data_IF_524282410948
#
_entry.id   IF_524282410948
#
_cell.length_a   1.000
_cell.length_b   1.000
_cell.length_c   1.000
_cell.angle_alpha   90.00
_cell.angle_beta   90.00
_cell.angle_gamma   90.00
#
_symmetry.space_group_name_H-M   'P 1'
#
loop_
_entity.id
_entity.type
_entity.pdbx_description
1 polymer ?
#
# COMPACT_ATOMS: atom_id res chain seq x y z
N UNK A 1 -36.43 -26.19 -46.86
CA UNK A 1 -37.39 -25.46 -47.50
C UNK A 1 -38.90 -25.57 -46.51
N UNK A 2 -38.62 -24.11 -45.60
CA UNK A 2 -39.75 -23.37 -45.47
C UNK A 2 -40.96 -23.19 -45.63
N UNK A 3 -42.11 -22.62 -44.51
CA UNK A 3 -41.63 -21.65 -43.48
C UNK A 3 -42.71 -21.37 -42.63
N UNK A 4 -42.60 -21.08 -41.63
CA UNK A 4 -43.96 -20.66 -40.76
C UNK A 4 -44.34 -19.34 -40.42
N UNK A 5 -45.84 -18.86 -40.50
CA UNK A 5 -46.46 -17.54 -40.16
C UNK A 5 -46.66 -17.14 -38.90
N UNK A 6 -46.03 -16.08 -38.51
CA UNK A 6 -47.30 -15.56 -37.40
C UNK A 6 -47.48 -13.92 -37.47
N UNK A 7 -48.42 -13.66 -37.06
CA UNK A 7 -49.33 -12.25 -37.04
C UNK A 7 -49.20 -11.23 -35.53
N UNK A 8 -49.32 -9.97 -35.54
CA UNK A 8 -49.13 -9.30 -33.88
C UNK A 8 -50.48 -9.38 -32.95
N UNK A 9 -49.94 -8.98 -31.71
CA UNK A 9 -51.42 -8.53 -31.06
C UNK A 9 -50.65 -7.98 -30.03
N UNK A 10 -51.43 -7.09 -29.51
CA UNK A 10 -50.90 -5.54 -28.23
C UNK A 10 -51.32 -6.06 -26.99
N UNK A 11 -50.36 -5.93 -25.73
CA UNK A 11 -50.98 -5.85 -24.36
C UNK A 11 -50.23 -4.95 -23.53
N UNK A 12 -51.07 -4.52 -22.22
CA UNK A 12 -50.28 -3.51 -21.52
C UNK A 12 -50.21 -4.17 -20.00
N UNK A 13 -49.42 -3.24 -19.24
CA UNK A 13 -48.93 -3.67 -18.41
C UNK A 13 -49.74 -3.96 -16.89
N UNK A 14 -49.35 -4.41 -16.20
CA UNK A 14 -49.79 -4.22 -14.53
C UNK A 14 -48.32 -3.83 -14.00
N UNK A 15 -48.08 -3.45 -12.11
CA UNK A 15 -47.62 -3.18 -11.70
C UNK A 15 -47.27 -4.27 -9.99
N UNK A 16 -46.20 -4.29 -9.34
CA UNK A 16 -46.29 -4.29 -8.50
C UNK A 16 -46.82 -5.93 -7.65
N UNK A 17 -46.01 -6.71 -6.66
CA UNK A 17 -46.21 -6.57 -5.75
C UNK A 17 -44.87 -7.54 -5.16
N UNK A 18 -44.27 -7.11 -3.74
CA UNK A 18 -42.25 -7.34 -3.73
C UNK A 18 -43.00 -9.02 -2.52
N UNK A 19 -42.07 -9.79 -2.66
CA UNK A 19 -41.50 -10.23 -1.69
C UNK A 19 -39.69 -10.64 -1.61
N UNK A 20 -39.30 -10.26 -0.60
CA UNK A 20 -37.26 -10.52 -0.49
C UNK A 20 -37.13 -11.24 0.51
N UNK A 21 -36.17 -12.53 0.45
CA UNK A 21 -36.34 -13.44 1.41
C UNK A 21 -35.35 -13.25 2.04
N UNK A 22 -35.68 -12.83 3.67
CA UNK A 22 -34.45 -13.88 4.62
C UNK A 22 -35.45 -14.67 5.12
N UNK A 23 -35.95 -15.07 4.27
CA UNK A 23 -36.91 -16.49 4.46
C UNK A 23 -35.80 -17.59 4.21
N UNK A 24 -35.57 -18.49 5.90
CA UNK A 24 -34.09 -19.26 5.39
C UNK A 24 -35.15 -20.72 5.97
N UNK A 25 -33.44 -21.70 6.10
CA UNK A 25 -34.14 -23.17 6.17
C UNK A 25 -33.63 -23.53 5.08
N UNK A 26 -33.38 -25.27 4.93
CA UNK A 26 -32.16 -25.47 5.97
C UNK A 26 -30.71 -26.40 5.51
N UNK A 27 -29.98 -26.80 6.22
CA UNK A 27 -28.68 -27.06 6.12
C UNK A 27 -28.55 -28.92 7.19
N UNK A 28 -27.34 -29.57 6.88
CA UNK A 28 -25.91 -29.91 6.38
C UNK A 28 -25.72 -30.98 5.67
N UNK A 29 -25.05 -31.29 5.79
CA UNK A 29 -23.57 -31.71 6.06
C UNK A 29 -22.64 -31.35 4.59
N UNK A 30 -21.28 -32.10 4.64
CA UNK A 30 -20.56 -32.61 5.61
C UNK A 30 -18.96 -31.58 5.23
N UNK A 31 -18.21 -32.30 5.78
CA UNK A 31 -16.46 -31.14 6.21
C UNK A 31 -15.66 -32.96 6.40
N UNK A 32 -14.48 -32.26 6.23
CA UNK A 32 -13.53 -32.36 7.27
C UNK A 32 -12.58 -31.22 7.56
N UNK A 33 -11.86 -30.61 8.74
CA UNK A 33 -10.90 -30.01 8.89
C UNK A 33 -9.31 -30.58 9.20
N UNK A 34 -8.46 -29.41 9.12
CA UNK A 34 -7.56 -29.72 9.78
C UNK A 34 -7.03 -27.95 10.27
N UNK A 35 -7.16 -27.35 11.46
CA UNK A 35 -6.41 -25.98 12.16
C UNK A 35 -6.64 -25.50 13.35
N UNK A 36 -5.69 -25.43 14.02
CA UNK A 36 -4.92 -24.35 15.17
C UNK A 36 -5.66 -25.01 16.67
N UNK A 37 -4.89 -25.00 17.17
CA UNK A 37 -4.94 -25.23 18.89
C UNK A 37 -3.54 -24.52 18.94
N UNK A 38 -3.54 -23.53 20.61
CA UNK A 38 -4.30 -23.37 21.76
C UNK A 38 -5.04 -22.15 21.81
N UNK A 39 -5.45 -21.75 22.56
CA UNK A 39 -5.60 -20.44 23.14
C UNK A 39 -6.35 -20.71 24.20
N UNK A 40 -5.74 -20.44 25.47
CA UNK A 40 -7.16 -20.90 26.95
C UNK A 40 -7.39 -19.31 27.52
N UNK A 41 -8.74 -19.30 28.28
CA UNK A 41 -9.17 -17.76 28.70
C UNK A 41 -8.85 -17.88 30.20
N UNK A 42 -9.38 -16.63 30.68
CA UNK A 42 -10.04 -16.89 31.88
C UNK A 42 -11.12 -15.90 32.02
N UNK A 43 -12.26 -15.75 32.71
CA UNK A 43 -13.49 -14.86 32.95
C UNK A 43 -14.01 -14.99 33.84
N UNK A 44 -13.64 -13.57 34.23
CA UNK A 44 -14.97 -13.14 35.57
C UNK A 44 -15.42 -12.23 35.37
N UNK A 45 -16.96 -11.44 35.88
CA UNK A 45 -17.87 -10.94 35.96
C UNK A 45 -18.59 -9.78 36.59
N UNK A 46 -18.98 -8.88 35.84
CA UNK A 46 -19.93 -8.17 36.75
C UNK A 46 -20.15 -8.22 38.15
N UNK A 47 -19.94 -6.34 38.61
CA UNK A 47 -21.83 -5.82 38.49
C UNK A 47 -21.87 -4.38 37.68
N UNK A 48 -22.85 -3.74 37.34
CA UNK A 48 -23.37 -2.53 37.79
C UNK A 48 -23.93 -1.85 38.82
N UNK A 49 -23.88 -0.77 38.93
CA UNK A 49 -25.53 -0.21 39.84
C UNK A 49 -26.02 0.82 38.63
N UNK A 50 -27.25 0.89 39.14
CA UNK A 50 -28.06 1.68 39.16
C UNK A 50 -28.65 2.72 39.86
N UNK A 51 -29.13 3.78 39.35
CA UNK A 51 -29.73 5.28 39.82
C UNK A 51 -30.11 6.16 39.20
N UNK A 52 -31.73 6.27 38.81
CA UNK A 52 -32.63 6.49 39.50
C UNK A 52 -32.94 8.48 39.65
N UNK A 53 -33.94 8.96 38.70
CA UNK A 53 -34.58 10.23 39.01
C UNK A 53 -34.42 11.27 39.76
N UNK A 54 -34.49 12.16 38.62
CA UNK A 54 -34.81 13.63 39.28
C UNK A 54 -35.52 14.37 38.48
N UNK A 55 -36.54 14.93 37.99
CA UNK A 55 -37.60 15.50 36.89
C UNK A 55 -38.04 17.26 37.46
N UNK A 56 -37.97 17.96 36.85
CA UNK A 56 -38.53 19.30 37.04
C UNK A 56 -37.85 20.56 38.05
N UNK A 57 -38.40 21.92 37.86
CA UNK A 57 -39.31 22.65 36.69
C UNK A 57 -38.42 23.73 35.56
N UNK A 58 -39.70 24.01 34.83
CA UNK A 58 -39.17 25.42 34.05
C UNK A 58 -39.08 26.30 34.11
N UNK A 59 -38.23 26.95 33.74
CA UNK A 59 -38.02 28.65 33.60
C UNK A 59 -37.46 29.30 32.74
N UNK A 60 -38.17 30.34 32.12
CA UNK A 60 -37.87 30.73 30.76
C UNK A 60 -38.02 32.22 31.65
N UNK A 61 -37.01 32.96 30.52
CA UNK A 61 -36.78 34.34 30.70
C UNK A 61 -37.06 34.99 29.43
N UNK A 62 -37.26 36.35 28.81
CA UNK A 62 -36.97 36.86 27.65
C UNK A 62 -35.89 37.61 27.12
N UNK A 63 -36.67 37.74 25.62
CA UNK A 63 -35.20 38.08 25.04
C UNK A 63 -34.86 40.00 25.30
N UNK A 64 -33.83 39.97 24.94
CA UNK A 64 -33.69 41.46 24.60
C UNK A 64 -32.84 41.67 22.92
N UNK A 65 -33.63 42.27 22.41
CA UNK A 65 -33.78 42.65 20.60
C UNK A 65 -32.96 44.18 21.33
N UNK A 66 -32.42 44.23 19.53
CA UNK A 66 -31.28 45.43 19.56
C UNK A 66 -29.76 45.02 19.74
N UNK A 67 -28.58 45.22 19.36
CA UNK A 67 -28.32 45.96 17.96
C UNK A 67 -27.33 45.36 16.99
N UNK A 68 -27.63 45.95 15.77
CA UNK A 68 -27.19 45.52 14.10
C UNK A 68 -25.59 46.69 14.81
N UNK A 69 -24.56 45.45 15.43
CA UNK A 69 -22.65 45.91 14.96
C UNK A 69 -22.19 44.99 13.71
N UNK A 70 -21.86 46.22 12.80
CA UNK A 70 -21.22 45.89 11.59
C UNK A 70 -20.16 45.03 12.02
N UNK A 71 -19.96 44.13 12.04
CA UNK A 71 -18.46 43.67 12.42
C UNK A 71 -18.10 43.21 11.04
N UNK A 72 -16.81 44.20 10.83
CA UNK A 72 -15.60 44.35 9.93
C UNK A 72 -15.01 42.84 10.27
N UNK A 73 -15.40 41.68 9.23
CA UNK A 73 -15.09 40.81 9.37
C UNK A 73 -13.42 40.64 8.79
N UNK A 74 -12.60 40.44 9.93
CA UNK A 74 -11.29 40.99 10.33
C UNK A 74 -10.97 39.44 9.62
N UNK A 75 -10.98 39.21 8.71
CA UNK A 75 -10.22 37.52 7.77
C UNK A 75 -9.21 37.03 8.35
N UNK A 76 -9.35 37.17 9.87
CA UNK A 76 -8.62 36.14 10.84
C UNK A 76 -8.02 34.89 10.20
N UNK A 77 -6.99 34.75 9.32
CA UNK A 77 -6.28 33.51 8.80
C UNK A 77 -6.38 32.42 10.57
N UNK A 78 -7.32 31.51 10.21
CA UNK A 78 -7.33 30.87 11.27
C UNK A 78 -6.03 29.55 11.51
N UNK A 79 -5.14 30.01 12.09
CA UNK A 79 -3.70 28.94 11.49
C UNK A 79 -4.08 27.70 12.18
N UNK A 80 -4.50 26.98 11.21
CA UNK A 80 -4.79 25.39 11.99
C UNK A 80 -3.96 24.52 12.93
N UNK A 81 -4.52 23.85 13.72
CA UNK A 81 -3.91 23.62 14.79
C UNK A 81 -3.39 22.34 14.98
N UNK A 82 -2.39 21.31 14.94
CA UNK A 82 -2.13 20.30 14.85
C UNK A 82 -1.48 19.48 15.93
N UNK A 83 -1.57 20.20 17.14
CA UNK A 83 -1.46 19.93 18.32
C UNK A 83 -1.47 18.14 18.80
N UNK A 84 -2.94 17.94 18.12
CA UNK A 84 -3.35 16.57 18.59
C UNK A 84 -2.24 15.81 17.79
N UNK A 85 -1.30 15.68 16.71
CA UNK A 85 -0.55 15.03 16.06
C UNK A 85 0.94 15.03 16.89
N UNK A 86 1.67 16.18 17.62
CA UNK A 86 2.29 15.93 18.76
C UNK A 86 2.50 14.96 19.74
N UNK A 87 0.96 14.60 20.11
CA UNK A 87 1.03 14.28 21.26
C UNK A 87 1.70 12.55 21.42
N UNK A 88 2.68 12.31 22.38
CA UNK A 88 3.48 11.15 22.15
C UNK A 88 2.70 9.82 22.29
N UNK A 89 1.66 10.08 23.17
CA UNK A 89 0.74 8.82 22.97
C UNK A 89 0.24 8.12 22.20
N UNK A 90 0.44 9.06 20.61
CA UNK A 90 -0.18 8.11 19.25
C UNK A 90 0.82 7.10 18.83
N UNK A 91 2.14 7.56 19.39
CA UNK A 91 3.74 7.02 18.47
C UNK A 91 3.86 5.56 19.80
N UNK A 92 4.14 4.56 19.26
CA UNK A 92 4.33 3.06 19.44
C UNK A 92 5.91 3.17 19.68
N UNK A 93 6.77 2.49 21.29
CA UNK A 93 7.71 2.47 20.66
C UNK A 93 7.90 1.10 20.47
N UNK A 94 9.11 1.43 19.29
CA UNK A 94 9.89 -0.07 18.69
C UNK A 94 10.47 -0.61 19.59
N UNK A 95 10.22 -1.83 20.13
CA UNK A 95 11.32 -2.83 20.84
C UNK A 95 12.40 -3.40 20.16
N UNK A 96 13.31 -3.42 20.58
CA UNK A 96 14.65 -3.87 20.13
C UNK A 96 14.71 -5.08 19.96
N UNK A 97 14.21 -5.75 20.19
CA UNK A 97 14.26 -7.51 20.85
C UNK A 97 13.42 -7.95 19.05
N UNK A 98 13.33 -7.36 18.61
CA UNK A 98 12.83 -7.47 17.42
C UNK A 98 13.98 -7.41 16.10
N UNK A 99 15.07 -7.05 16.46
CA UNK A 99 16.10 -7.24 15.91
C UNK A 99 17.00 -8.21 16.03
N UNK A 100 17.81 -9.04 15.17
CA UNK A 100 18.47 -10.14 15.29
C UNK A 100 20.01 -9.14 16.17
N UNK A 101 20.76 -10.15 17.02
CA UNK A 101 21.70 -9.55 17.97
C UNK A 101 22.84 -8.57 17.15
N UNK A 102 23.59 -9.57 15.73
CA UNK A 102 24.19 -8.91 14.99
C UNK A 102 24.21 -7.36 14.61
N UNK A 103 22.80 -7.33 14.15
CA UNK A 103 22.35 -6.06 13.73
C UNK A 103 22.35 -4.69 14.58
N UNK A 104 21.76 -5.38 16.12
CA UNK A 104 21.82 -4.44 17.00
C UNK A 104 23.19 -4.14 17.65
N UNK A 105 24.55 -4.84 17.69
CA UNK A 105 25.60 -4.96 18.56
C UNK A 105 26.89 -4.15 17.19
N UNK A 106 26.05 -4.14 15.85
CA UNK A 106 27.13 -4.03 14.39
C UNK A 106 27.41 -2.13 15.33
N UNK A 107 28.57 -2.29 14.31
CA UNK A 107 29.20 -0.75 14.45
C UNK A 107 28.55 -0.12 13.44
N UNK A 108 27.61 -0.51 12.31
CA UNK A 108 27.36 0.36 11.36
C UNK A 108 26.02 0.60 11.99
N UNK A 109 25.71 0.68 13.01
CA UNK A 109 24.42 1.83 13.69
C UNK A 109 24.47 3.22 13.38
N UNK A 110 23.31 3.89 12.68
CA UNK A 110 24.00 5.00 12.66
C UNK A 110 24.14 5.93 14.23
N UNK A 111 24.37 7.25 14.22
CA UNK A 111 24.63 7.85 15.65
C UNK A 111 23.26 7.95 16.44
N UNK A 112 23.91 8.59 17.28
CA UNK A 112 22.06 9.10 17.68
C UNK A 112 21.47 10.44 17.34
N UNK A 113 22.79 11.29 16.76
CA UNK A 113 22.98 12.57 16.32
C UNK A 113 22.72 12.55 14.78
N UNK A 114 22.73 11.48 14.01
CA UNK A 114 22.71 11.57 12.68
C UNK A 114 21.24 11.85 12.10
N UNK A 115 21.43 13.07 10.93
CA UNK A 115 20.20 13.55 10.59
C UNK A 115 19.16 12.51 9.94
N UNK A 116 18.01 12.71 9.85
CA UNK A 116 16.50 11.52 9.67
C UNK A 116 17.14 11.04 8.04
N UNK A 117 17.19 12.24 6.94
CA UNK A 117 17.45 11.99 5.77
C UNK A 117 19.16 11.23 5.74
N UNK A 118 20.34 11.36 6.35
CA UNK A 118 21.03 10.31 5.95
C UNK A 118 21.21 8.80 6.63
N UNK A 119 20.45 8.66 7.73
CA UNK A 119 19.99 7.63 8.33
C UNK A 119 18.42 6.80 6.75
N UNK A 120 17.99 7.57 6.59
CA UNK A 120 16.85 7.11 4.89
C UNK A 120 18.20 6.45 3.70
N UNK A 121 18.97 7.72 3.36
CA UNK A 121 20.33 7.23 2.84
C UNK A 121 20.80 5.58 3.19
N UNK A 122 21.19 5.33 4.02
CA UNK A 122 21.51 4.06 4.58
C UNK A 122 20.54 3.46 4.59
N UNK A 123 19.35 3.81 4.46
CA UNK A 123 18.12 2.69 4.38
C UNK A 123 18.10 2.13 6.39
N UNK A 124 18.19 2.82 7.49
CA UNK A 124 17.88 2.80 9.08
C UNK A 124 17.18 3.18 9.42
N UNK A 125 15.74 2.33 8.38
CA UNK A 125 14.53 3.12 8.50
C UNK A 125 14.00 2.96 9.81
N UNK A 126 13.91 1.95 10.58
CA UNK A 126 13.84 1.93 11.73
C UNK A 126 14.01 2.88 13.14
N UNK A 127 15.44 3.22 12.91
CA UNK A 127 16.01 4.30 13.48
C UNK A 127 15.79 5.90 13.01
N UNK A 128 15.40 6.06 11.45
CA UNK A 128 14.70 7.30 10.90
C UNK A 128 13.43 7.12 11.31
N UNK A 129 12.46 6.13 12.23
CA UNK A 129 11.39 5.81 12.21
C UNK A 129 11.24 6.59 13.80
N UNK A 130 12.59 6.43 14.83
CA UNK A 130 12.11 6.60 15.67
C UNK A 130 12.53 8.52 16.21
N UNK A 131 13.80 8.64 15.11
CA UNK A 131 14.03 9.94 15.29
C UNK A 131 12.72 10.79 14.60
N UNK A 132 12.34 10.48 13.15
CA UNK A 132 10.71 11.22 13.08
C UNK A 132 9.86 11.62 14.30
N UNK A 133 9.66 10.37 15.15
CA UNK A 133 8.42 11.07 16.54
C UNK A 133 9.82 11.67 17.69
N UNK A 134 10.98 11.50 17.90
CA UNK A 134 11.16 12.07 18.80
C UNK A 134 11.21 13.70 18.25
N UNK A 135 11.56 13.91 17.00
CA UNK A 135 11.07 15.18 16.23
C UNK A 135 9.92 15.89 16.29
N UNK A 136 8.81 14.80 15.85
CA UNK A 136 7.41 15.61 16.42
C UNK A 136 7.43 15.72 17.61
N UNK A 137 7.18 14.89 18.85
CA UNK A 137 7.03 14.89 20.09
C UNK A 137 7.58 16.28 20.81
N UNK A 138 9.05 16.51 20.33
CA UNK A 138 10.04 17.39 21.10
C UNK A 138 11.00 16.38 22.01
N UNK A 139 10.65 15.14 22.05
CA UNK A 139 11.41 14.32 23.16
C UNK A 139 12.63 13.81 22.46
N UNK A 140 13.84 14.35 21.18
CA UNK A 140 15.04 13.92 20.94
C UNK A 140 15.70 14.78 22.05
N UNK A 141 16.80 14.58 22.07
CA UNK A 141 17.74 15.26 23.13
C UNK A 141 18.04 16.89 23.48
N UNK A 142 18.97 17.14 24.58
CA UNK A 142 18.90 18.81 24.77
C UNK A 142 19.39 19.45 23.73
N UNK A 143 18.37 19.96 22.88
CA UNK A 143 18.59 20.82 22.12
C UNK A 143 17.21 20.72 20.61
N UNK A 144 16.56 20.22 20.83
CA UNK A 144 15.69 19.75 19.97
C UNK A 144 14.11 20.69 19.77
N UNK A 145 14.18 21.79 19.29
CA UNK A 145 12.88 22.41 19.20
C UNK A 145 11.82 21.67 18.98
N UNK A 146 10.65 21.68 19.86
CA UNK A 146 9.50 21.15 19.43
C UNK A 146 9.13 21.81 18.55
N UNK A 147 8.23 21.28 17.52
CA UNK A 147 7.55 21.34 16.57
C UNK A 147 6.35 22.77 16.39
N UNK A 148 6.38 23.31 15.50
CA UNK A 148 5.48 24.32 16.32
C UNK A 148 3.86 23.85 15.40
N UNK A 149 2.70 23.67 16.11
CA UNK A 149 1.54 22.91 16.04
C UNK A 149 1.01 23.66 14.86
N UNK A 150 1.18 25.21 13.99
CA UNK A 150 0.92 25.38 12.97
C UNK A 150 1.74 25.20 12.16
N UNK A 151 2.97 24.10 11.78
CA UNK A 151 3.58 23.74 11.18
C UNK A 151 3.28 22.73 10.23
N UNK A 152 1.92 22.47 9.45
CA UNK A 152 1.42 21.39 8.84
C UNK A 152 2.36 20.86 7.92
N UNK A 153 3.09 21.09 7.17
CA UNK A 153 4.39 20.94 6.35
C UNK A 153 5.26 20.31 7.04
N UNK A 154 6.20 20.77 8.14
CA UNK A 154 6.58 19.60 8.73
C UNK A 154 5.98 18.70 9.89
N UNK A 155 5.11 19.11 10.23
CA UNK A 155 4.51 17.57 10.53
C UNK A 155 3.96 16.72 9.52
N UNK A 156 3.51 17.36 8.62
CA UNK A 156 2.87 16.03 7.69
C UNK A 156 4.56 15.06 6.93
N UNK A 157 5.55 16.01 6.91
CA UNK A 157 6.81 15.44 7.07
C UNK A 157 7.66 14.28 7.24
N UNK A 158 7.18 14.80 8.72
CA UNK A 158 7.85 13.72 9.73
C UNK A 158 6.72 12.46 10.31
N UNK A 159 5.36 12.82 9.65
CA UNK A 159 4.11 11.77 9.99
C UNK A 159 4.83 10.85 8.69
N UNK A 160 4.75 11.42 7.26
CA UNK A 160 5.00 10.16 6.28
C UNK A 160 6.11 9.98 6.20
N UNK A 161 7.50 10.14 6.76
CA UNK A 161 8.80 9.63 7.19
C UNK A 161 8.39 8.48 8.19
N UNK A 162 7.63 8.65 9.40
CA UNK A 162 7.89 7.70 10.71
C UNK A 162 6.76 6.32 9.73
N UNK A 163 5.72 6.89 9.47
CA UNK A 163 4.23 5.96 8.36
C UNK A 163 5.43 5.12 7.76
N UNK A 164 5.98 5.79 6.33
CA UNK A 164 6.85 4.90 5.39
C UNK A 164 7.68 4.20 5.89
N UNK A 165 8.52 4.54 7.01
CA UNK A 165 9.45 3.61 7.48
C UNK A 165 9.41 2.57 8.71
N UNK A 166 8.10 2.64 9.05
CA UNK A 166 7.71 1.54 9.99
C UNK A 166 6.85 0.40 8.75
N UNK A 167 6.62 0.84 7.66
CA UNK A 167 6.11 0.06 6.57
C UNK A 167 7.47 -0.88 5.77
N UNK A 168 8.75 -0.03 5.63
CA UNK A 168 9.39 -0.03 5.15
C UNK A 168 10.48 -1.51 6.18
N UNK A 169 10.01 -1.52 7.42
CA UNK A 169 10.95 -2.07 8.36
C UNK A 169 9.99 -3.21 9.03
N UNK A 170 8.82 -3.49 8.03
CA UNK A 170 7.74 -4.51 8.42
C UNK A 170 6.86 -4.48 9.77
N UNK A 171 6.69 -3.21 9.80
CA UNK A 171 5.84 -2.45 11.42
C UNK A 171 4.62 -2.13 10.96
N UNK A 172 4.01 -2.73 9.77
CA UNK A 172 3.30 -1.65 9.18
C UNK A 172 1.51 -1.95 10.34
N UNK A 173 1.52 -2.95 11.00
CA UNK A 173 0.42 -3.27 12.20
C UNK A 173 0.93 -1.91 13.00
N UNK A 174 2.19 -1.30 13.51
CA UNK A 174 2.04 -0.45 14.58
C UNK A 174 1.85 1.03 13.91
N UNK A 175 2.13 0.85 12.39
CA UNK A 175 1.88 2.15 11.34
C UNK A 175 0.09 2.22 10.86
N UNK A 176 -0.46 1.20 10.93
CA UNK A 176 -1.72 1.11 10.52
C UNK A 176 -2.59 1.52 12.21
N UNK A 177 -1.84 1.23 13.20
CA UNK A 177 -2.60 2.10 14.00
C UNK A 177 -2.35 3.25 14.72
N UNK A 178 -0.92 4.32 14.30
CA UNK A 178 -0.18 5.38 14.17
C UNK A 178 -1.52 6.37 13.06
N UNK A 179 -1.87 5.58 12.52
CA UNK A 179 -2.43 6.49 11.27
C UNK A 179 -4.06 6.58 11.14
N UNK A 180 -4.35 6.09 12.48
CA UNK A 180 -5.76 6.54 13.01
C UNK A 180 -5.63 7.99 13.50
N UNK A 181 -4.57 8.29 13.69
CA UNK A 181 -4.50 9.58 14.67
C UNK A 181 -4.70 10.77 13.44
N UNK A 182 -4.71 10.35 12.11
CA UNK A 182 -5.18 11.19 10.94
C UNK A 182 -6.62 11.29 11.05
N UNK A 183 -7.54 10.69 11.88
CA UNK A 183 -8.81 11.11 11.82
C UNK A 183 -9.44 11.09 10.52
N UNK A 184 -10.14 11.58 9.83
CA UNK A 184 -10.79 12.35 8.58
C UNK A 184 -10.00 13.03 8.05
N UNK A 185 -9.12 12.81 6.97
CA UNK A 185 -8.27 13.42 6.00
C UNK A 185 -9.30 13.83 4.94
N UNK A 186 -10.51 13.34 4.59
CA UNK A 186 -11.33 13.44 3.85
C UNK A 186 -12.02 15.27 4.25
N UNK A 187 -11.86 15.58 5.81
CA UNK A 187 -12.46 16.77 6.25
C UNK A 187 -11.74 18.01 5.79
N UNK A 188 -12.73 19.36 5.92
CA UNK A 188 -12.69 20.66 5.95
C UNK A 188 -11.71 20.92 6.52
N UNK A 189 -11.38 20.18 7.69
CA UNK A 189 -9.79 20.72 7.96
C UNK A 189 -8.72 20.95 7.78
N UNK A 190 -8.55 19.57 6.48
CA UNK A 190 -7.11 19.19 6.23
C UNK A 190 -7.33 20.16 5.02
N UNK A 191 -7.96 20.99 4.68
CA UNK A 191 -7.77 21.66 3.54
C UNK A 191 -7.28 23.14 3.57
N UNK A 192 -6.53 24.37 2.98
CA UNK A 192 -6.56 25.63 3.21
C UNK A 192 -7.43 26.39 2.82
N UNK A 193 -7.64 27.41 3.43
CA UNK A 193 -8.65 28.34 3.69
C UNK A 193 -8.53 28.90 2.47
N UNK A 194 -10.31 29.23 1.89
CA UNK A 194 -9.95 29.76 0.48
C UNK A 194 -9.92 30.89 0.40
N UNK A 195 -8.83 31.59 0.15
CA UNK A 195 -7.81 33.10 -0.36
C UNK A 195 -8.56 33.65 -1.59
N UNK A 196 -8.85 34.78 -1.56
CA UNK A 196 -9.02 35.38 -2.97
C UNK A 196 -7.96 34.92 -4.30
N UNK A 197 -7.86 34.45 -4.79
CA UNK A 197 -7.34 33.58 -6.30
C UNK A 197 -6.83 32.88 -6.32
N UNK A 198 -6.42 32.05 -4.71
CA UNK A 198 -5.69 30.71 -4.67
C UNK A 198 -6.94 29.46 -4.72
N UNK A 199 -6.90 29.11 -4.99
CA UNK A 199 -7.69 27.42 -5.22
C UNK A 199 -7.49 26.92 -3.51
N UNK A 200 -8.46 26.33 -3.14
CA UNK A 200 -8.33 25.79 -2.05
C UNK A 200 -8.03 24.25 -2.51
N UNK A 201 -6.47 24.27 -1.55
CA UNK A 201 -6.24 22.83 -1.53
C UNK A 201 -6.01 22.15 -0.38
N UNK A 202 -5.25 20.73 -0.73
CA UNK A 202 -5.07 20.10 0.89
C UNK A 202 -3.50 20.26 1.25
N UNK A 203 -3.93 19.99 2.72
CA UNK A 203 -2.91 20.88 3.20
C UNK A 203 -1.80 19.53 3.49
N UNK A 204 -2.13 18.05 3.51
CA UNK A 204 -1.35 16.99 3.76
C UNK A 204 -0.72 16.32 2.14
N UNK A 205 0.66 15.80 2.28
CA UNK A 205 0.89 15.69 1.02
C UNK A 205 0.55 14.66 0.66
N UNK A 206 0.26 14.88 -1.07
CA UNK A 206 -0.67 13.35 -1.92
C UNK A 206 0.07 11.92 -1.52
N UNK A 207 1.50 11.55 -0.89
CA UNK A 207 1.75 10.45 -0.92
C UNK A 207 1.10 9.89 0.66
N UNK A 208 1.47 11.01 1.39
CA UNK A 208 0.43 10.74 2.86
C UNK A 208 -0.72 10.02 2.74
N UNK A 209 -1.17 10.82 2.27
CA UNK A 209 -3.32 10.46 1.63
C UNK A 209 -3.25 9.07 1.28
N UNK A 210 -2.44 9.11 0.35
CA UNK A 210 -2.63 7.58 -0.37
C UNK A 210 -1.95 6.53 0.74
N UNK A 211 -0.65 6.67 1.39
CA UNK A 211 -0.63 5.92 2.25
C UNK A 211 -1.69 5.60 3.39
N UNK A 212 -2.26 6.86 3.61
CA UNK A 212 -2.92 6.82 5.41
C UNK A 212 -4.20 6.05 4.79
N UNK A 213 -4.90 6.10 3.64
CA UNK A 213 -6.31 5.24 2.89
C UNK A 213 -5.96 3.88 3.48
N UNK A 214 -4.67 3.44 3.03
CA UNK A 214 -4.61 1.91 3.47
C UNK A 214 -4.26 2.15 4.65
N UNK A 215 -3.25 2.80 5.46
CA UNK A 215 -2.84 2.37 6.72
C UNK A 215 -4.53 2.28 7.58
N UNK A 216 -5.27 3.26 7.48
CA UNK A 216 -6.55 3.35 7.82
C UNK A 216 -7.33 2.12 7.52
N UNK A 217 -7.15 1.36 6.93
CA UNK A 217 -8.48 0.80 6.09
C UNK A 217 -7.85 -0.75 7.25
N UNK A 218 -6.71 -0.89 7.28
CA UNK A 218 -5.51 -1.89 8.02
C UNK A 218 -6.29 -1.60 9.27
N UNK A 219 -5.89 -0.54 9.63
CA UNK A 219 -6.01 -0.15 11.42
C UNK A 219 -7.83 0.13 11.86
N UNK A 220 -8.49 -0.05 11.15
CA UNK A 220 -9.64 0.00 11.40
C UNK A 220 -9.87 -1.61 10.98
N UNK A 221 -9.65 -2.47 10.45
CA UNK A 221 -9.84 -4.04 9.95
C UNK A 221 -11.13 -3.47 9.10
N UNK A 222 -11.05 -3.03 8.09
CA UNK A 222 -12.31 -2.31 7.32
C UNK A 222 -11.61 -1.80 5.92
N UNK A 223 -11.57 -3.08 5.09
CA UNK A 223 -10.57 -2.79 3.33
C UNK A 223 -11.35 -1.94 2.90
N UNK A 224 -12.96 -1.97 2.93
CA UNK A 224 -13.81 -1.10 1.99
C UNK A 224 -13.66 0.51 2.28
N UNK A 225 -12.81 0.79 3.10
CA UNK A 225 -12.26 2.48 3.32
C UNK A 225 -11.61 2.20 2.72
N UNK A 226 -10.56 1.48 2.12
CA UNK A 226 -9.61 1.93 1.37
C UNK A 226 -9.94 1.91 -0.20
N UNK A 227 -11.24 1.42 -0.66
CA UNK A 227 -11.45 1.27 -2.20
C UNK A 227 -12.50 2.46 -1.83
N UNK A 228 -13.35 3.27 -1.14
CA UNK A 228 -14.23 4.22 -0.84
C UNK A 228 -13.12 5.58 -0.85
N UNK A 229 -12.10 5.57 0.09
CA UNK A 229 -11.09 6.43 -0.12
C UNK A 229 -9.92 6.43 -1.25
N UNK A 230 -9.89 5.81 -2.15
CA UNK A 230 -9.18 5.24 -3.24
C UNK A 230 -10.06 6.32 -4.21
N UNK A 231 -11.51 5.72 -3.87
CA UNK A 231 -11.95 6.56 -5.04
C UNK A 231 -12.37 8.15 -5.01
N UNK A 232 -12.63 8.09 -3.58
CA UNK A 232 -12.64 10.18 -3.54
C UNK A 232 -11.43 10.53 -3.88
N UNK A 233 -9.64 10.17 -3.59
CA UNK A 233 -8.65 10.58 -3.91
C UNK A 233 -8.85 10.34 -5.90
N UNK A 234 -9.44 9.61 -6.25
CA UNK A 234 -9.59 9.82 -7.72
C UNK A 234 -10.66 10.35 -8.18
N UNK A 235 -11.74 10.98 -7.48
CA UNK A 235 -12.69 12.08 -7.82
C UNK A 235 -11.70 13.56 -7.71
N UNK A 236 -10.62 14.27 -6.90
CA UNK A 236 -9.97 15.01 -6.90
C UNK A 236 -9.19 14.55 -8.25
N UNK A 237 -8.24 13.62 -8.36
CA UNK A 237 -7.80 13.39 -9.29
C UNK A 237 -8.35 13.55 -10.97
N UNK A 238 -9.25 13.59 -10.78
CA UNK A 238 -10.31 13.75 -12.50
C UNK A 238 -10.14 15.42 -12.15
N UNK A 239 -10.62 15.87 -11.01
CA UNK A 239 -10.84 17.52 -10.97
C UNK A 239 -9.85 18.36 -11.39
N UNK A 240 -8.82 18.04 -10.57
CA UNK A 240 -7.40 18.37 -10.68
C UNK A 240 -6.77 18.50 -12.23
N UNK A 241 -7.34 17.13 -13.14
CA UNK A 241 -6.93 16.96 -14.36
C UNK A 241 -7.34 17.79 -15.27
N UNK A 242 -8.81 18.00 -14.73
CA UNK A 242 -9.50 19.05 -15.63
C UNK A 242 -9.05 20.46 -15.38
N UNK A 243 -9.18 20.56 -13.98
CA UNK A 243 -8.93 22.15 -13.93
C UNK A 243 -7.12 22.59 -14.57
N UNK A 244 -6.31 21.45 -14.16
CA UNK A 244 -4.67 21.95 -15.23
C UNK A 244 -5.23 21.19 -16.99
N UNK A 245 -5.90 20.72 -17.46
CA UNK A 245 -6.16 21.25 -18.93
C UNK A 245 -7.08 22.39 -18.73
N UNK A 246 -7.75 23.40 -18.35
CA UNK A 246 -8.16 24.17 -18.28
C UNK A 246 -7.27 25.40 -18.15
N UNK A 247 -6.48 25.63 -17.65
CA UNK A 247 -5.25 26.52 -17.26
C UNK A 247 -3.98 26.14 -18.16
N UNK A 248 -4.17 25.12 -19.16
CA UNK A 248 -3.28 24.72 -19.99
C UNK A 248 -1.93 24.55 -19.43
N UNK A 249 -1.92 24.17 -17.98
CA UNK A 249 -0.84 23.24 -17.55
C UNK A 249 -0.58 21.47 -17.75
N UNK A 250 0.11 21.32 -18.97
CA UNK A 250 0.40 20.54 -19.36
C UNK A 250 1.39 19.01 -18.60
N UNK A 251 1.79 20.12 -17.66
CA UNK A 251 2.90 19.11 -16.19
C UNK A 251 2.02 18.33 -15.65
N UNK A 252 0.86 19.45 -14.94
CA UNK A 252 -0.24 19.35 -13.72
C UNK A 252 -0.65 18.22 -14.27
N UNK A 253 -1.32 18.31 -15.52
CA UNK A 253 -2.56 17.86 -15.84
C UNK A 253 -1.95 15.89 -16.05
N UNK A 254 -0.48 15.66 -16.76
CA UNK A 254 -0.11 14.23 -16.51
C UNK A 254 -0.03 13.76 -15.27
N UNK A 255 0.25 14.83 -14.27
CA UNK A 255 1.25 14.39 -12.77
C UNK A 255 -0.45 13.15 -12.46
N UNK A 256 -1.61 14.67 -12.25
CA UNK A 256 -2.86 13.96 -12.08
C UNK A 256 -3.36 12.85 -12.37
N UNK A 257 -2.97 12.54 -13.82
CA UNK A 257 -3.47 11.17 -14.86
C UNK A 257 -2.47 10.05 -14.66
N UNK A 258 -1.71 10.80 -14.05
CA UNK A 258 -0.92 9.31 -13.35
C UNK A 258 -1.00 8.55 -12.22
N UNK A 259 -1.50 9.92 -11.02
CA UNK A 259 -2.38 9.75 -9.84
C UNK A 259 -3.70 8.67 -9.98
N UNK A 260 -4.15 9.11 -10.62
CA UNK A 260 -5.50 9.16 -11.41
C UNK A 260 -5.37 7.37 -11.50
N UNK A 261 -4.40 6.82 -12.51
CA UNK A 261 -4.18 5.70 -12.85
C UNK A 261 -3.27 4.91 -11.83
N UNK A 262 -2.39 4.74 -11.22
CA UNK A 262 -2.36 4.31 -10.18
C UNK A 262 -2.97 4.47 -9.12
N UNK A 263 -3.84 5.14 -8.53
CA UNK A 263 -5.01 4.68 -8.41
C UNK A 263 -5.95 3.78 -8.48
N UNK A 264 -6.30 3.59 -9.90
CA UNK A 264 -6.85 2.91 -10.58
C UNK A 264 -6.23 1.21 -10.19
N UNK A 265 -5.10 0.79 -9.96
CA UNK A 265 -4.48 -0.10 -9.28
C UNK A 265 -4.79 -0.87 -8.18
N UNK A 266 -4.73 0.54 -7.37
CA UNK A 266 -4.64 0.60 -5.82
C UNK A 266 -6.15 -0.23 -5.31
N UNK A 267 -7.39 0.27 -6.37
CA UNK A 267 -8.66 -0.10 -5.88
C UNK A 267 -9.09 -1.63 -6.22
N UNK A 268 -8.17 -1.88 -7.35
CA UNK A 268 -7.77 -3.81 -7.40
C UNK A 268 -7.44 -4.30 -6.45
N UNK A 269 -6.22 -3.89 -5.87
CA UNK A 269 -5.50 -4.27 -4.70
C UNK A 269 -6.36 -4.50 -3.23
N UNK A 270 -7.01 -3.45 -3.38
CA UNK A 270 -8.34 -3.25 -2.22
C UNK A 270 -9.60 -3.80 -2.27
N UNK A 271 -9.92 -4.44 -3.59
CA UNK A 271 -11.18 -5.55 -3.78
C UNK A 271 -10.71 -6.21 -3.57
N UNK A 272 -9.25 -6.89 -4.10
CA UNK A 272 -8.53 -8.08 -3.49
C UNK A 272 -8.74 -8.25 -1.70
N UNK A 273 -7.96 -7.33 -1.32
CA UNK A 273 -8.20 -7.30 0.35
C UNK A 273 -9.41 -7.15 0.49
N UNK A 274 -10.61 -7.16 0.25
CA UNK A 274 -12.03 -7.27 0.56
C UNK A 274 -12.59 -8.74 0.08
N UNK A 275 -11.98 -9.45 -0.08
CA UNK A 275 -12.08 -11.36 -0.93
C UNK A 275 -13.30 -10.87 -1.98
N UNK A 276 -13.05 -10.14 -3.01
CA UNK A 276 -14.13 -9.55 -4.11
C UNK A 276 -13.15 -10.08 -5.34
N UNK A 277 -12.50 -11.08 -5.79
CA UNK A 277 -11.76 -10.78 -6.92
C UNK A 277 -12.29 -10.43 -8.39
N UNK A 278 -13.96 -10.87 -7.95
CA UNK A 278 -14.51 -10.56 -9.37
C UNK A 278 -14.96 -9.09 -9.46
N UNK A 279 -14.96 -8.02 -8.83
CA UNK A 279 -15.14 -6.99 -9.09
C UNK A 279 -13.87 -6.46 -9.54
N UNK A 280 -12.48 -7.26 -8.67
CA UNK A 280 -11.43 -6.51 -8.72
C UNK A 280 -10.89 -6.39 -10.58
N UNK A 281 -11.38 -7.93 -11.01
CA UNK A 281 -11.30 -8.27 -12.68
C UNK A 281 -11.85 -7.20 -12.80
N UNK A 282 -13.51 -7.17 -12.99
CA UNK A 282 -14.24 -6.16 -13.84
C UNK A 282 -13.51 -4.72 -13.85
N UNK A 283 -13.26 -4.36 -12.26
CA UNK A 283 -12.43 -2.80 -12.27
C UNK A 283 -11.49 -2.91 -13.34
N UNK A 284 -10.46 -4.39 -13.52
CA UNK A 284 -8.95 -3.68 -13.97
C UNK A 284 -9.46 -4.21 -15.55
N UNK A 285 -10.33 -5.10 -16.57
CA UNK A 285 -10.88 -4.57 -17.38
C UNK A 285 -11.59 -3.85 -17.74
N UNK A 286 -11.94 -2.47 -16.79
CA UNK A 286 -12.62 -1.27 -17.70
C UNK A 286 -11.69 -0.34 -17.80
N UNK A 287 -10.27 -0.13 -17.04
CA UNK A 287 -9.12 0.22 -17.30
C UNK A 287 -8.25 -0.12 -18.16
N UNK A 288 -8.32 -1.01 -19.10
CA UNK A 288 -7.77 -1.91 -19.91
C UNK A 288 -8.44 -1.61 -21.24
N UNK A 289 -9.96 -1.43 -21.54
CA UNK A 289 -10.26 -1.06 -22.25
C UNK A 289 -10.52 0.87 -22.31
N UNK A 290 -10.46 1.21 -21.30
CA UNK A 290 -10.27 2.94 -21.63
C UNK A 290 -9.05 3.36 -21.99
N UNK A 291 -7.54 2.11 -21.12
CA UNK A 291 -5.97 2.75 -22.03
C UNK A 291 -6.35 1.73 -23.99
N UNK A 292 -6.94 0.94 -24.04
CA UNK A 292 -6.84 0.56 -25.56
C UNK A 292 -7.71 1.53 -26.35
N UNK A 293 -8.52 1.90 -25.90
CA UNK A 293 -9.48 3.41 -26.48
C UNK A 293 -8.74 4.51 -26.47
N UNK A 294 -7.86 5.14 -25.59
CA UNK A 294 -6.97 5.91 -25.61
C UNK A 294 -5.68 5.83 -27.09
N UNK A 295 -5.25 4.56 -26.54
CA UNK A 295 -4.52 3.79 -27.89
C UNK A 295 -5.15 4.24 -29.25
N UNK A 296 -6.24 3.70 -29.54
CA UNK A 296 -7.15 3.99 -30.52
C UNK A 296 -7.16 5.26 -31.36
N UNK A 297 -7.38 5.81 -30.17
CA UNK A 297 -7.21 7.42 -30.71
C UNK A 297 -6.12 8.16 -30.88
N UNK A 298 -4.97 8.06 -30.42
CA UNK A 298 -3.60 8.13 -30.48
C UNK A 298 -3.12 7.99 -31.74
N UNK A 299 -3.00 6.98 -32.13
CA UNK A 299 -3.04 6.05 -33.31
C UNK A 299 -3.73 6.41 -34.96
N UNK A 300 -5.09 7.05 -34.53
CA UNK A 300 -5.50 7.88 -35.44
C UNK A 300 -5.57 9.32 -35.56
N UNK A 301 -4.85 9.75 -34.62
CA UNK A 301 -4.83 11.11 -34.82
C UNK A 301 -3.00 11.63 -35.14
N UNK A 302 -2.47 10.44 -35.60
CA UNK A 302 -1.23 10.91 -36.38
C UNK A 302 0.07 11.07 -35.20
N UNK A 303 -0.43 11.44 -33.76
CA UNK A 303 0.51 11.81 -32.75
C UNK A 303 1.78 10.89 -32.56
N UNK A 304 3.03 10.69 -32.65
CA UNK A 304 3.87 9.68 -31.93
C UNK A 304 4.10 10.48 -30.68
N UNK A 305 3.20 10.61 -29.56
CA UNK A 305 3.37 10.71 -28.08
C UNK A 305 4.36 9.76 -27.56
N UNK A 306 5.71 10.22 -27.13
CA UNK A 306 6.52 9.16 -26.33
C UNK A 306 5.56 8.80 -25.13
N UNK A 307 5.17 7.80 -25.32
CA UNK A 307 4.61 7.19 -23.80
C UNK A 307 6.10 7.48 -22.42
N UNK A 308 5.34 8.57 -21.35
CA UNK A 308 6.45 8.56 -20.85
C UNK A 308 6.78 7.33 -19.79
N UNK A 309 7.53 7.02 -19.22
CA UNK A 309 8.38 5.68 -18.39
C UNK A 309 7.57 5.30 -17.47
N UNK A 310 6.75 6.38 -17.31
CA UNK A 310 6.18 5.83 -16.15
C UNK A 310 4.67 4.54 -16.38
N UNK A 311 4.36 4.74 -17.50
CA UNK A 311 3.19 4.15 -18.27
C UNK A 311 3.63 2.49 -18.37
N UNK A 312 5.36 2.11 -18.25
CA UNK A 312 5.47 1.02 -18.30
C UNK A 312 5.49 0.21 -16.88
N UNK A 313 6.23 1.05 -15.86
CA UNK A 313 5.48 0.78 -14.65
C UNK A 313 4.56 0.43 -14.35
N UNK A 314 3.44 0.79 -14.28
CA UNK A 314 1.86 0.49 -14.07
C UNK A 314 1.15 -0.14 -15.21
N UNK A 315 1.55 -0.35 -16.43
CA UNK A 315 1.07 -1.70 -17.36
C UNK A 315 1.96 -3.17 -16.38
N UNK A 316 2.98 -2.61 -15.85
CA UNK A 316 3.63 -4.01 -15.03
C UNK A 316 2.77 -4.48 -14.00
N UNK A 317 2.50 -3.29 -13.09
CA UNK A 317 1.65 -3.47 -11.57
C UNK A 317 0.24 -3.67 -12.38
N UNK A 318 -0.43 -3.32 -13.08
CA UNK A 318 -1.29 -4.58 -13.81
C UNK A 318 -1.59 -5.64 -13.67
N UNK A 319 -0.26 -5.99 -14.37
CA UNK A 319 -0.05 -7.32 -14.97
C UNK A 319 0.29 -8.01 -14.03
N UNK A 320 1.11 -7.59 -12.83
CA UNK A 320 0.90 -7.97 -11.32
C UNK A 320 -0.52 -8.89 -10.50
N UNK A 321 -1.30 -7.17 -10.73
CA UNK A 321 -2.83 -7.96 -10.09
C UNK A 321 -3.48 -8.72 -11.14
N UNK A 322 -3.49 -8.86 -12.59
CA UNK A 322 -4.02 -9.55 -13.17
C UNK A 322 -3.44 -11.57 -12.81
N UNK A 323 -2.01 -11.30 -12.94
CA UNK A 323 -1.36 -13.08 -12.06
C UNK A 323 -1.99 -13.06 -10.71
N UNK A 324 -2.32 -12.48 -9.76
CA UNK A 324 -2.61 -12.71 -8.29
C UNK A 324 -4.20 -13.05 -8.69
N UNK A 325 -4.77 -12.43 -9.53
CA UNK A 325 -6.38 -12.96 -10.25
C UNK A 325 -6.69 -14.59 -10.87
N UNK A 326 -5.13 -14.79 -11.41
CA UNK A 326 -5.38 -16.06 -11.78
C UNK A 326 -5.37 -15.96 -13.76
N UNK A 327 -5.41 -14.42 -14.03
CA UNK A 327 -6.03 -14.16 -15.79
C UNK A 327 -4.58 -14.43 -16.24
N UNK A 328 -3.81 -14.59 -15.96
CA UNK A 328 -2.83 -14.68 -17.03
C UNK A 328 -2.54 -14.68 -18.65
N UNK A 329 -3.80 -14.60 -19.10
CA UNK A 329 -3.92 -14.19 -20.86
C UNK A 329 -3.65 -12.40 -20.80
N UNK A 330 -4.32 -12.19 -19.35
CA UNK A 330 -4.78 -10.23 -19.05
C UNK A 330 -3.53 -9.71 -18.91
N UNK A 331 -2.70 -10.84 -17.43
CA UNK A 331 -1.53 -10.11 -17.95
C UNK A 331 -0.10 -10.12 -18.53
N UNK A 332 -0.50 -11.12 -19.67
CA UNK A 332 0.70 -10.85 -20.91
C UNK A 332 -0.02 -9.70 -21.66
N UNK A 333 -1.07 -10.02 -21.62
CA UNK A 333 -1.90 -8.51 -22.83
C UNK A 333 -1.22 -6.94 -21.93
N UNK A 334 -1.12 -6.82 -20.89
CA UNK A 334 -0.65 -5.50 -20.08
C UNK A 334 1.08 -5.13 -20.58
N UNK A 335 1.78 -6.01 -20.49
CA UNK A 335 2.71 -6.12 -20.99
C UNK A 335 3.12 -5.99 -22.38
N UNK A 336 2.21 -6.83 -23.60
CA UNK A 336 2.44 -6.84 -25.18
C UNK A 336 2.32 -5.68 -25.51
N UNK A 337 3.20 -5.42 -27.06
CA UNK A 337 3.20 -4.14 -28.13
C UNK A 337 3.95 -3.29 -27.28
N UNK A 338 5.07 -2.68 -26.58
CA UNK A 338 6.11 -1.84 -25.64
C UNK A 338 5.12 -1.40 -24.63
N UNK A 339 4.09 -1.85 -24.35
CA UNK A 339 2.97 -1.76 -23.07
C UNK A 339 4.24 -1.62 -21.84
N UNK A 340 5.00 -2.19 -21.34
CA UNK A 340 6.01 -2.58 -20.17
C UNK A 340 7.16 -1.21 -20.50
N UNK A 341 7.08 -0.71 -21.17
CA UNK A 341 8.19 -0.08 -21.43
C UNK A 341 9.57 -0.30 -21.59
N UNK A 342 9.89 -1.38 -20.83
CA UNK A 342 11.34 -1.97 -20.69
C UNK A 342 10.79 -3.53 -21.62
N UNK A 343 11.57 -4.11 -22.37
CA UNK A 343 12.18 -5.91 -22.22
C UNK A 343 11.50 -6.72 -21.35
N UNK A 344 13.02 -6.17 -20.25
CA UNK A 344 13.29 -6.84 -19.22
C UNK A 344 11.62 -7.00 -18.71
N UNK A 345 10.92 -6.42 -18.18
CA UNK A 345 10.12 -6.40 -17.76
C UNK A 345 8.96 -7.06 -17.82
N UNK A 346 8.59 -7.02 -19.37
CA UNK A 346 7.68 -7.96 -20.21
C UNK A 346 8.42 -9.63 -20.06
N UNK A 347 10.07 -10.00 -19.68
CA UNK A 347 10.09 -10.66 -19.83
C UNK A 347 10.01 -11.56 -18.63
N UNK A 348 10.04 -10.49 -17.27
CA UNK A 348 9.74 -11.33 -15.99
C UNK A 348 8.37 -11.63 -15.70
N UNK A 349 7.04 -11.06 -16.67
CA UNK A 349 5.89 -10.99 -16.48
C UNK A 349 5.76 -12.36 -17.23
N UNK A 350 6.25 -13.02 -18.47
CA UNK A 350 6.00 -14.07 -19.20
C UNK A 350 6.63 -15.27 -18.61
N UNK A 351 7.75 -15.05 -17.02
CA UNK A 351 8.20 -16.48 -16.62
C UNK A 351 7.40 -16.50 -15.31
N UNK A 352 7.02 -15.49 -14.61
CA UNK A 352 5.69 -15.14 -13.63
C UNK A 352 4.44 -16.12 -14.15
N UNK A 353 4.07 -15.67 -15.34
CA UNK A 353 2.94 -16.00 -16.05
C UNK A 353 2.61 -17.74 -16.54
N UNK A 354 4.33 -18.16 -16.94
CA UNK A 354 4.45 -19.62 -16.90
C UNK A 354 4.37 -20.41 -15.34
N UNK A 355 5.09 -19.89 -14.55
CA UNK A 355 4.49 -20.31 -13.01
C UNK A 355 3.51 -20.64 -12.41
N UNK A 356 3.11 -19.30 -13.08
CA UNK A 356 1.37 -19.67 -12.13
C UNK A 356 0.42 -20.27 -13.31
N UNK A 357 0.94 -20.61 -15.14
CA UNK A 357 0.27 -22.14 -15.71
C UNK A 357 0.66 -23.63 -14.85
N UNK A 358 1.47 -23.08 -14.17
CA UNK A 358 2.64 -24.43 -14.35
C UNK A 358 3.22 -24.80 -15.08
N UNK A 359 3.68 -24.33 -15.52
CA UNK A 359 5.12 -24.56 -16.52
C UNK A 359 6.53 -24.38 -16.47
N UNK A 360 6.25 -24.94 -15.23
CA UNK A 360 7.80 -24.76 -14.18
C UNK A 360 8.98 -24.56 -15.37
N UNK A 361 8.91 -25.87 -16.27
CA UNK A 361 10.32 -26.02 -17.03
C UNK A 361 10.35 -24.74 -18.30
N UNK A 362 9.28 -24.58 -18.28
CA UNK A 362 9.14 -23.20 -19.27
C UNK A 362 9.55 -21.82 -18.34
N UNK A 363 9.09 -21.72 -17.49
CA UNK A 363 9.42 -20.68 -16.56
C UNK A 363 11.05 -20.35 -16.51
N UNK A 364 11.59 -21.90 -15.86
CA UNK A 364 12.56 -21.67 -15.45
C UNK A 364 13.77 -21.61 -16.85
N UNK A 365 13.87 -22.27 -17.61
CA UNK A 365 14.44 -21.54 -19.40
C UNK A 365 15.03 -19.98 -19.27
N UNK A 366 13.25 -19.24 -19.01
CA UNK A 366 13.39 -17.98 -19.35
C UNK A 366 13.93 -17.15 -17.97
N UNK A 367 13.84 -17.77 -16.55
CA UNK A 367 14.58 -17.28 -15.73
C UNK A 367 16.07 -17.25 -16.10
N UNK A 368 16.33 -18.07 -16.57
CA UNK A 368 18.19 -18.60 -16.65
C UNK A 368 18.72 -17.73 -17.82
N UNK A 369 17.91 -17.67 -18.84
CA UNK A 369 18.00 -16.52 -20.19
C UNK A 369 17.96 -15.14 -19.81
N UNK A 370 17.00 -14.41 -18.89
CA UNK A 370 17.01 -13.05 -18.38
C UNK A 370 18.16 -12.90 -17.84
N UNK A 371 18.48 -13.96 -16.54
CA UNK A 371 19.83 -14.00 -15.79
C UNK A 371 20.96 -13.88 -16.39
N UNK A 372 21.33 -14.96 -17.64
CA UNK A 372 22.43 -14.56 -18.66
C UNK A 372 22.59 -13.35 -19.25
N UNK A 373 21.64 -12.73 -19.47
CA UNK A 373 21.47 -11.25 -19.99
C UNK A 373 21.68 -10.30 -19.02
N UNK A 374 21.17 -10.58 -17.91
CA UNK A 374 21.58 -9.19 -17.11
C UNK A 374 22.99 -9.56 -16.68
N UNK A 375 23.74 -10.69 -16.43
CA UNK A 375 25.25 -10.68 -16.00
C UNK A 375 26.06 -10.60 -17.00
N UNK A 376 25.80 -10.79 -18.12
CA UNK A 376 26.67 -10.15 -19.51
C UNK A 376 26.36 -8.49 -19.26
N UNK A 377 25.21 -8.11 -18.94
CA UNK A 377 25.33 -6.61 -18.91
C UNK A 377 25.76 -6.15 -17.65
N UNK A 378 26.41 -6.72 -16.65
CA UNK A 378 26.97 -6.48 -15.20
C UNK A 378 26.18 -5.73 -14.10
N UNK A 379 25.08 -6.60 -14.45
CA UNK A 379 24.00 -5.91 -13.76
C UNK A 379 23.14 -6.92 -13.10
N UNK A 380 22.94 -7.39 -11.50
CA UNK A 380 22.78 -8.55 -10.67
C UNK A 380 21.76 -7.84 -10.33
N UNK A 381 20.35 -8.30 -11.10
CA UNK A 381 18.98 -8.35 -9.97
C UNK A 381 18.48 -9.35 -9.34
N UNK A 382 18.05 -9.22 -7.71
CA UNK A 382 17.70 -9.89 -7.08
C UNK A 382 16.39 -10.82 -7.28
N UNK A 383 15.82 -9.75 -7.47
CA UNK A 383 14.27 -10.49 -7.48
C UNK A 383 14.06 -11.74 -8.65
N UNK A 384 15.09 -11.62 -10.24
CA UNK A 384 15.32 -12.55 -11.07
C UNK A 384 15.86 -14.12 -10.63
N UNK A 385 16.98 -13.35 -9.56
CA UNK A 385 17.62 -14.50 -9.09
C UNK A 385 16.92 -15.51 -8.02
N UNK A 386 16.10 -15.08 -7.34
CA UNK A 386 14.77 -15.53 -6.61
C UNK A 386 13.71 -16.20 -6.61
N UNK A 387 13.21 -15.68 -7.89
CA UNK A 387 12.00 -16.64 -8.48
C UNK A 387 12.52 -17.58 -9.49
N UNK A 388 13.70 -17.46 -10.12
CA UNK A 388 14.97 -18.44 -10.12
C UNK A 388 14.92 -19.31 -9.09
N UNK A 389 15.70 -19.56 -8.20
CA UNK A 389 15.42 -20.10 -7.26
C UNK A 389 14.06 -20.96 -6.45
N UNK A 390 13.20 -19.81 -6.50
CA UNK A 390 11.90 -20.82 -6.20
C UNK A 390 11.38 -21.27 -7.35
N UNK A 391 11.62 -21.34 -9.31
CA UNK A 391 10.93 -22.41 -9.56
C UNK A 391 11.94 -23.29 -10.08
N UNK A 392 12.98 -23.57 -9.11
CA UNK A 392 14.23 -24.25 -8.97
C UNK A 392 13.77 -25.05 -7.75
N UNK A 393 12.90 -24.72 -7.15
CA UNK A 393 12.73 -25.39 -6.25
C UNK A 393 10.93 -26.48 -6.51
N UNK A 394 10.25 -25.88 -7.66
CA UNK A 394 9.08 -26.50 -8.57
C UNK A 394 9.58 -27.75 -9.16
N UNK A 395 10.43 -27.25 -9.81
CA UNK A 395 10.86 -28.41 -10.62
C UNK A 395 11.88 -29.64 -9.81
N UNK A 396 11.79 -29.77 -8.32
CA UNK A 396 12.73 -30.40 -7.22
C UNK A 396 14.08 -29.98 -7.31
N UNK A 397 14.86 -29.25 -7.77
CA UNK A 397 16.20 -28.72 -7.86
C UNK A 397 16.62 -28.25 -6.87
N UNK A 398 16.62 -28.23 -5.26
CA UNK A 398 15.81 -27.13 -4.70
C UNK A 398 17.80 -26.91 -3.85
N UNK A 399 18.82 -27.97 -3.79
CA UNK A 399 20.20 -27.46 -3.62
C UNK A 399 20.87 -26.08 -4.89
N UNK A 400 20.54 -26.13 -5.77
CA UNK A 400 21.00 -24.76 -7.02
C UNK A 400 20.07 -23.83 -6.64
N UNK A 401 18.99 -24.01 -6.67
CA UNK A 401 17.63 -22.92 -5.77
C UNK A 401 18.51 -22.20 -4.67
N UNK A 402 18.95 -22.52 -3.33
CA UNK A 402 19.49 -22.36 -2.24
C UNK A 402 21.00 -21.59 -2.98
N UNK A 403 21.94 -22.60 -3.51
CA UNK A 403 23.42 -22.20 -4.25
C UNK A 403 22.90 -20.50 -4.69
N UNK A 404 21.93 -20.62 -5.61
CA UNK A 404 21.43 -19.35 -6.38
C UNK A 404 21.51 -17.95 -4.93
N UNK A 405 20.36 -18.39 -3.84
CA UNK A 405 20.14 -17.95 -2.81
C UNK A 405 21.21 -17.18 -1.93
N UNK A 406 22.15 -18.24 -1.74
CA UNK A 406 23.52 -17.49 -0.86
C UNK A 406 24.15 -16.65 -1.46
N UNK A 407 24.37 -17.06 -3.08
CA UNK A 407 25.38 -16.37 -3.48
C UNK A 407 24.74 -14.65 -4.39
N UNK A 408 23.29 -14.40 -3.90
CA UNK A 408 22.92 -13.01 -4.01
C UNK A 408 23.41 -12.83 -2.74
N UNK A 409 23.21 -13.43 -1.27
CA UNK A 409 23.44 -12.91 0.13
C UNK A 409 25.28 -12.82 -0.18
N UNK A 410 26.08 -13.46 -0.82
CA UNK A 410 27.40 -13.53 -0.96
C UNK A 410 27.69 -12.01 -1.85
N UNK A 411 26.49 -11.47 -2.50
CA UNK A 411 26.42 -10.35 -3.27
C UNK A 411 26.28 -8.94 -2.77
N UNK A 412 25.85 -9.10 -1.55
CA UNK A 412 25.35 -8.17 -0.89
C UNK A 412 23.97 -7.78 -1.03
N UNK A 413 23.28 -8.73 -1.31
CA UNK A 413 21.71 -8.54 -1.58
C UNK A 413 21.04 -8.76 -0.40
N UNK A 414 20.23 -8.64 -0.04
CA UNK A 414 19.80 -8.98 1.66
C UNK A 414 18.15 -8.61 1.48
N UNK A 415 17.05 -8.48 0.74
CA UNK A 415 15.89 -8.11 0.93
C UNK A 415 15.47 -9.30 1.70
N UNK A 416 13.82 -8.93 2.15
CA UNK A 416 13.11 -9.82 2.93
C UNK A 416 12.80 -10.69 2.55
N UNK A 417 12.25 -10.88 0.88
CA UNK A 417 12.10 -12.07 0.12
C UNK A 417 12.96 -13.16 -0.05
N UNK A 418 14.35 -12.65 -0.70
CA UNK A 418 15.65 -13.15 -0.66
C UNK A 418 15.89 -13.59 0.74
N UNK A 419 15.85 -13.25 2.04
CA UNK A 419 16.31 -13.90 3.16
C UNK A 419 15.01 -14.88 3.66
N UNK A 420 14.25 -14.67 3.94
CA UNK A 420 12.43 -15.22 4.01
C UNK A 420 12.44 -16.51 3.35
N UNK A 421 12.96 -16.42 2.09
CA UNK A 421 13.26 -17.88 0.73
C UNK A 421 14.51 -18.57 1.27
N UNK A 422 15.66 -17.81 1.39
CA UNK A 422 16.97 -19.15 1.45
C UNK A 422 16.61 -19.74 2.95
N UNK A 423 15.63 -19.16 4.10
CA UNK A 423 15.57 -19.93 5.05
C UNK A 423 14.67 -20.57 5.45
N UNK A 424 13.73 -20.34 4.43
CA UNK A 424 12.85 -21.48 3.88
C UNK A 424 13.88 -22.97 3.02
N UNK A 425 14.59 -22.63 2.74
CA UNK A 425 15.29 -23.65 2.15
C UNK A 425 16.03 -24.51 2.76
N UNK A 426 16.35 -23.60 4.04
CA UNK A 426 17.03 -24.15 4.95
C UNK A 426 16.58 -24.89 6.12
N UNK A 427 14.99 -24.50 6.01
CA UNK A 427 14.07 -25.55 6.46
C UNK A 427 13.71 -26.98 6.26
N UNK A 428 14.11 -26.52 4.77
CA UNK A 428 13.88 -28.01 3.54
C UNK A 428 14.93 -28.90 3.72
N UNK A 429 15.80 -28.34 3.69
CA UNK A 429 17.13 -29.21 3.39
C UNK A 429 18.04 -29.46 4.58
N UNK A 430 17.75 -29.39 5.76
CA UNK A 430 18.51 -29.66 6.92
C UNK A 430 17.93 -29.41 7.81
N UNK A 431 17.71 -30.14 9.54
CA UNK A 431 17.59 -30.27 10.73
C UNK A 431 18.35 -29.09 11.28
N UNK A 432 19.43 -28.71 10.71
CA UNK A 432 20.38 -27.67 11.18
C UNK A 432 20.19 -26.69 10.93
N UNK A 433 19.17 -26.36 10.78
CA UNK A 433 18.28 -24.62 9.99
C UNK A 433 18.42 -23.63 10.61
N UNK A 434 18.46 -24.38 12.12
CA UNK A 434 18.50 -22.67 12.94
C UNK A 434 19.69 -22.45 12.80
N UNK A 435 20.98 -23.04 13.23
CA UNK A 435 22.65 -22.32 13.05
C UNK A 435 22.75 -22.13 11.79
N UNK A 436 21.93 -22.31 10.90
CA UNK A 436 22.17 -21.60 9.47
C UNK A 436 21.65 -19.96 9.35
N UNK A 437 20.61 -20.26 9.63
CA UNK A 437 19.53 -19.02 10.16
C UNK A 437 20.16 -17.70 10.79
N UNK A 438 21.15 -18.26 11.61
CA UNK A 438 21.79 -17.27 12.68
C UNK A 438 22.81 -16.89 12.61
N UNK A 439 24.26 -17.92 11.29
CA UNK A 439 24.82 -17.47 10.48
C UNK A 439 24.42 -16.36 9.75
N UNK A 440 23.13 -16.76 9.18
CA UNK A 440 22.82 -15.79 7.85
C UNK A 440 22.62 -14.15 8.37
N UNK A 441 22.30 -14.45 9.61
CA UNK A 441 21.91 -12.95 10.23
C UNK A 441 23.59 -12.16 10.33
N UNK A 442 23.86 -13.06 11.36
CA UNK A 442 25.13 -12.43 11.14
C UNK A 442 26.11 -11.86 10.40
N UNK A 443 26.20 -12.75 9.08
CA UNK A 443 26.88 -12.34 7.41
C UNK A 443 25.72 -11.30 7.02
N UNK A 444 24.90 -11.05 6.95
CA UNK A 444 23.61 -9.77 6.28
C UNK A 444 24.03 -8.66 7.35
N UNK A 445 24.42 -8.79 8.59
CA UNK A 445 24.75 -7.23 9.44
C UNK A 445 26.43 -7.08 9.09
N UNK A 446 27.44 -7.82 8.70
CA UNK A 446 28.37 -6.87 8.54
C UNK A 446 28.52 -6.55 6.76
N UNK A 447 27.29 -6.22 5.62
CA UNK A 447 27.07 -5.69 4.79
C UNK A 447 27.08 -4.24 4.99
N UNK A 448 27.78 -3.38 4.37
CA UNK A 448 27.31 -1.95 3.98
C UNK A 448 25.81 -1.58 4.08
N UNK A 449 25.60 -0.66 4.65
CA UNK A 449 24.35 -0.22 4.71
C UNK A 449 24.06 0.72 3.20
N UNK A 450 22.29 1.00 2.88
CA UNK A 450 22.40 1.21 1.65
C UNK A 450 20.99 1.57 1.36
N UNK A 451 20.48 2.41 0.92
CA UNK A 451 18.90 2.74 0.80
C UNK A 451 17.95 2.00 0.25
N UNK A 452 18.09 0.46 0.13
CA UNK A 452 17.45 -0.70 0.17
C UNK A 452 17.03 -1.72 1.42
N UNK A 453 17.14 -0.49 2.54
CA UNK A 453 16.96 -1.23 3.68
C UNK A 453 18.84 -2.16 4.02
N UNK A 454 19.32 -1.41 5.61
CA UNK A 454 20.38 -2.26 5.75
C UNK A 454 19.99 -3.04 6.89
N UNK A 455 18.78 -2.61 7.90
CA UNK A 455 18.83 -3.12 9.21
C UNK A 455 17.88 -4.47 8.59
N UNK A 456 17.76 -5.53 9.27
CA UNK A 456 16.68 -6.52 9.39
C UNK A 456 15.84 -7.13 10.67
N UNK A 457 14.93 -7.66 10.45
CA UNK A 457 14.26 -8.27 11.88
C UNK A 457 14.60 -9.49 12.05
N UNK A 458 13.84 -10.12 12.84
CA UNK A 458 13.71 -11.60 13.19
C UNK A 458 13.20 -12.53 12.11
N UNK A 459 12.22 -11.68 11.56
CA UNK A 459 11.01 -12.22 10.47
C UNK A 459 11.64 -12.58 9.21
N UNK A 460 12.80 -11.93 8.81
CA UNK A 460 13.62 -12.09 7.95
C UNK A 460 14.22 -13.62 7.92
N UNK A 461 14.90 -13.80 9.24
CA UNK A 461 15.54 -15.20 9.29
C UNK A 461 14.37 -16.26 9.69
N UNK A 462 12.75 -16.08 10.20
CA UNK A 462 12.44 -17.05 10.66
C UNK A 462 13.21 -17.29 12.20
N UNK A 463 13.50 -16.83 12.70
CA UNK A 463 14.33 -16.69 14.24
C UNK A 463 13.41 -16.32 15.41
#
# INVERSE_FOLDING_TARGET
MTTADTLHSIASRPRSSTKGPLDADEAPPLSPQVAARLSSGSRQASPRPSSSLRRSPVGSPARPSTTSSSHHAVTAMMTKDFSYLLKPEIYHQLSPLVVPAPFRNSPRQPAPETAIPEMLAGGHFRAAAIAAVQALTGSGGSGATAVNPADHARIFQLLYTRLACLCLADATALAAQEARALEDMGSAFYYADATAGVPQHHLAPWELRVLGVRLQAIGFGDPRRAVTGYYDLAREARVGAMEAARTHDHSAAELWKARLADLGVRVAGALIEMDDPAAAAEHLATLDRDEDEKRRRRAAGGGRDAGGGDGGKLAVSRALVWLHLGDVGAARRCVADGRAGNETAKKVVDALADMADGEYEGALGKWRALRAEMEESGVRDEMVGVNLAVCLLYVGRMEEGREILEGLVDAGLASHTLLFNLTTMYELATDRAKGLKVRLAERVAELEPSPHGWEKTNADFKL
#
